data_IF_462857410930
#
_entry.id   IF_462857410930
#
_cell.length_a   1.000
_cell.length_b   1.000
_cell.length_c   1.000
_cell.angle_alpha   90.00
_cell.angle_beta   90.00
_cell.angle_gamma   90.00
#
_symmetry.space_group_name_H-M   'P 1'
#
loop_
_entity.id
_entity.type
_entity.pdbx_description
1 polymer ?
#
# COMPACT_ATOMS: atom_id res chain seq x y z
N UNK A 1 -20.21 2.39 -11.11
CA UNK A 1 -20.88 1.62 -9.77
C UNK A 1 -21.10 0.29 -10.77
N UNK A 2 -20.29 -1.06 -10.87
CA UNK A 2 -21.14 -1.80 -11.58
C UNK A 2 -20.96 -3.09 -10.64
N UNK A 3 -21.65 -3.31 -10.16
CA UNK A 3 -22.15 -4.74 -9.55
C UNK A 3 -22.93 -5.83 -10.05
N UNK A 4 -22.48 -6.83 -11.13
CA UNK A 4 -23.49 -7.36 -12.12
C UNK A 4 -23.66 -8.55 -11.07
N UNK A 5 -25.51 -8.50 -11.41
CA UNK A 5 -25.91 -9.82 -10.23
C UNK A 5 -26.06 -11.45 -10.84
N UNK A 6 -24.89 -11.95 -10.53
CA UNK A 6 -24.74 -13.30 -10.33
C UNK A 6 -24.06 -13.29 -9.14
N UNK A 7 -24.56 -14.04 -8.24
CA UNK A 7 -24.06 -14.51 -6.96
C UNK A 7 -22.52 -14.54 -6.28
N UNK A 8 -21.62 -13.30 -6.56
CA UNK A 8 -20.56 -12.96 -6.59
C UNK A 8 -20.07 -12.29 -5.30
N UNK A 9 -18.67 -12.87 -4.84
CA UNK A 9 -18.18 -12.27 -3.48
C UNK A 9 -17.86 -10.90 -3.33
N UNK A 10 -18.23 -10.32 -2.65
CA UNK A 10 -18.21 -8.71 -2.41
C UNK A 10 -16.97 -8.44 -1.51
N UNK A 11 -16.14 -7.73 -2.04
CA UNK A 11 -14.98 -7.52 -1.37
C UNK A 11 -15.18 -6.35 0.35
N UNK A 12 -14.88 -7.31 1.02
CA UNK A 12 -14.87 -5.86 2.05
C UNK A 12 -14.12 -4.27 2.60
N UNK A 13 -12.79 -4.58 1.66
CA UNK A 13 -12.77 -3.13 1.13
C UNK A 13 -12.99 -2.94 0.11
N UNK A 14 -12.57 -1.87 -0.71
CA UNK A 14 -12.32 -0.74 -1.74
C UNK A 14 -10.90 -0.41 -2.12
N UNK A 15 -10.37 -1.50 -2.52
CA UNK A 15 -8.96 -1.26 -2.98
C UNK A 15 -8.59 0.03 -3.64
N UNK A 16 -9.76 0.52 -4.17
CA UNK A 16 -9.55 1.82 -4.99
C UNK A 16 -8.89 2.85 -3.69
N UNK A 17 -10.00 2.92 -2.80
CA UNK A 17 -10.08 3.90 -1.83
C UNK A 17 -8.94 3.21 -0.67
N UNK A 18 -8.67 2.25 -0.30
CA UNK A 18 -8.52 1.50 1.01
C UNK A 18 -7.14 0.93 0.48
N UNK A 19 -6.11 0.63 1.31
CA UNK A 19 -5.51 -0.77 0.74
C UNK A 19 -5.95 -1.62 1.71
N UNK A 20 -5.81 -2.83 0.23
CA UNK A 20 -6.55 -4.08 0.43
C UNK A 20 -5.22 -5.23 0.66
N UNK A 21 -5.48 -6.42 1.33
CA UNK A 21 -4.94 -7.40 1.14
C UNK A 21 -4.72 -8.14 -0.46
N UNK A 22 -3.55 -8.12 -0.85
CA UNK A 22 -3.51 -8.78 -2.61
C UNK A 22 -4.65 -10.61 -2.55
N UNK A 23 -4.74 -10.45 -3.64
CA UNK A 23 -5.90 -11.21 -4.05
C UNK A 23 -5.96 -12.72 -3.52
N UNK A 24 -4.67 -13.62 -3.42
CA UNK A 24 -4.03 -14.68 -3.03
C UNK A 24 -4.02 -14.83 -1.90
N UNK A 25 -4.43 -13.68 -0.87
CA UNK A 25 -4.22 -13.07 0.72
C UNK A 25 -5.87 -13.41 1.19
N UNK A 26 -6.61 -13.08 0.20
CA UNK A 26 -8.20 -12.20 0.37
C UNK A 26 -8.88 -14.10 0.91
N UNK A 27 -9.62 -14.26 1.99
CA UNK A 27 -10.06 -15.20 2.26
C UNK A 27 -11.67 -15.14 2.18
N UNK A 28 -12.74 -15.68 0.85
CA UNK A 28 -13.75 -15.45 0.95
C UNK A 28 -14.95 -16.46 2.13
N UNK A 29 -15.79 -15.91 2.98
CA UNK A 29 -16.58 -15.91 3.80
C UNK A 29 -18.12 -16.41 3.20
N UNK A 30 -18.02 -17.41 2.96
CA UNK A 30 -19.42 -18.08 2.23
C UNK A 30 -20.72 -18.06 2.62
N UNK A 31 -20.27 -17.78 4.08
CA UNK A 31 -22.09 -17.54 5.09
C UNK A 31 -22.49 -16.06 4.68
N UNK A 32 -21.72 -15.14 4.26
CA UNK A 32 -22.24 -13.80 4.21
C UNK A 32 -22.15 -13.42 2.34
N UNK A 33 -20.88 -14.52 1.93
CA UNK A 33 -20.71 -13.76 0.51
C UNK A 33 -20.17 -12.78 0.37
N UNK A 34 -19.01 -13.01 1.21
CA UNK A 34 -18.12 -11.60 1.48
C UNK A 34 -16.53 -12.05 1.20
N UNK A 35 -15.57 -11.38 0.57
CA UNK A 35 -14.54 -11.80 0.49
C UNK A 35 -13.40 -10.72 1.58
N UNK A 36 -12.94 -10.98 2.67
CA UNK A 36 -12.10 -10.79 3.34
C UNK A 36 -10.55 -10.43 2.85
N UNK A 37 -10.73 -8.82 2.21
CA UNK A 37 -9.41 -8.67 1.92
C UNK A 37 -9.01 -7.35 3.11
N UNK A 38 -9.00 -7.67 4.13
CA UNK A 38 -8.35 -6.83 5.15
C UNK A 38 -6.29 -6.94 5.00
N UNK A 39 -6.23 -5.96 5.12
CA UNK A 39 -4.49 -6.04 4.56
C UNK A 39 -4.01 -6.32 6.75
N UNK A 40 -4.24 -7.50 6.63
CA UNK A 40 -3.52 -7.58 7.82
C UNK A 40 -3.64 -9.33 8.49
N UNK A 41 -4.07 -9.60 9.84
CA UNK A 41 -4.18 -10.15 10.58
C UNK A 41 -5.11 -10.50 11.24
N UNK A 42 -5.95 -10.89 12.46
CA UNK A 42 -6.92 -10.80 13.17
C UNK A 42 -5.69 -9.54 14.52
N UNK A 43 -5.25 -9.97 14.94
CA UNK A 43 -3.98 -9.57 16.07
C UNK A 43 -3.78 -8.11 15.34
N UNK A 44 -3.89 -7.65 14.12
CA UNK A 44 -3.28 -6.53 13.44
C UNK A 44 -3.60 -6.28 11.95
N UNK A 45 -4.95 -5.35 11.82
CA UNK A 45 -5.16 -5.01 10.94
C UNK A 45 -5.18 -3.38 10.68
N UNK A 46 -3.97 -2.96 9.93
CA UNK A 46 -4.14 -1.21 9.43
C UNK A 46 -4.99 -1.53 8.53
N UNK A 47 -5.82 0.05 9.02
CA UNK A 47 -6.49 0.97 8.11
C UNK A 47 -6.35 1.82 7.32
N UNK A 48 -5.81 1.25 5.97
CA UNK A 48 -4.74 2.84 5.58
C UNK A 48 -5.79 3.13 3.97
N UNK A 49 -6.04 4.82 4.00
CA UNK A 49 -6.98 5.12 2.94
C UNK A 49 -6.02 5.80 2.11
N UNK A 50 -5.96 5.16 1.20
CA UNK A 50 -5.54 5.50 -0.62
C UNK A 50 -6.07 7.45 -0.81
N UNK A 51 -5.30 8.08 -0.15
CA UNK A 51 -5.26 9.63 -0.52
C UNK A 51 -4.42 10.08 -1.95
N UNK A 52 -4.70 10.87 -2.45
CA UNK A 52 -4.03 11.42 -3.56
C UNK A 52 -2.03 12.02 -3.57
N UNK A 53 -2.50 12.36 -2.11
CA UNK A 53 -1.52 12.10 -1.31
C UNK A 53 -0.15 11.09 -0.86
N UNK A 54 -1.20 10.32 -0.60
CA UNK A 54 -0.34 8.97 -0.42
C UNK A 54 0.05 8.21 -2.26
N UNK A 55 -0.84 8.19 -2.61
CA UNK A 55 -0.47 7.43 -3.97
C UNK A 55 0.66 8.31 -4.52
N UNK A 56 0.40 10.03 -4.68
CA UNK A 56 1.80 10.24 -4.79
C UNK A 56 3.29 9.88 -4.59
N UNK A 57 3.49 9.83 -2.78
CA UNK A 57 4.43 9.58 -2.26
C UNK A 57 5.01 7.81 -2.70
N UNK A 58 3.76 7.33 -2.69
CA UNK A 58 3.96 5.98 -2.69
C UNK A 58 4.88 5.45 -4.06
N UNK A 59 4.61 6.81 -5.43
CA UNK A 59 5.21 6.79 -6.69
C UNK A 59 6.66 6.90 -6.77
N UNK A 60 7.03 7.60 -5.54
CA UNK A 60 8.32 8.04 -5.34
C UNK A 60 9.49 6.57 -5.66
N UNK A 61 10.23 6.85 -6.27
CA UNK A 61 11.39 5.51 -6.57
C UNK A 61 12.30 5.73 -5.70
N UNK A 62 12.16 5.15 -3.95
CA UNK A 62 12.85 5.55 -2.99
C UNK A 62 14.24 4.86 -3.93
N UNK A 63 14.12 3.62 -4.59
CA UNK A 63 15.59 3.35 -4.79
C UNK A 63 16.68 3.97 -5.81
N UNK A 64 15.96 4.30 -6.72
CA UNK A 64 16.59 5.03 -7.50
C UNK A 64 17.24 6.48 -7.25
N UNK A 65 16.51 7.04 -6.15
CA UNK A 65 16.87 8.04 -5.20
C UNK A 65 18.38 7.82 -4.43
N UNK A 66 18.03 6.48 -3.47
CA UNK A 66 19.61 6.17 -3.00
C UNK A 66 20.46 5.82 -3.61
N UNK A 67 20.36 4.77 -4.92
CA UNK A 67 21.36 4.69 -5.74
C UNK A 67 21.97 6.11 -6.69
N UNK A 68 21.53 6.45 -7.00
CA UNK A 68 21.97 8.30 -7.73
C UNK A 68 22.43 8.89 -6.20
N UNK A 69 22.13 8.48 -5.08
CA UNK A 69 22.84 9.78 -3.90
C UNK A 69 24.63 8.76 -3.77
N UNK A 70 23.92 7.52 -3.53
CA UNK A 70 25.38 6.45 -3.78
C UNK A 70 26.29 6.20 -4.64
N UNK A 71 25.96 6.65 -6.12
CA UNK A 71 26.80 7.23 -7.17
C UNK A 71 27.34 8.60 -6.68
N UNK A 72 26.52 9.52 -6.02
CA UNK A 72 27.10 10.62 -6.41
C UNK A 72 28.28 11.35 -4.92
N UNK A 73 28.32 10.50 -3.88
CA UNK A 73 28.78 10.96 -2.65
C UNK A 73 29.97 9.58 -2.10
N UNK A 74 29.75 8.35 -2.88
CA UNK A 74 30.50 7.24 -2.72
C UNK A 74 29.72 6.69 -0.81
N UNK A 75 29.88 5.61 -0.29
CA UNK A 75 29.77 4.63 0.86
C UNK A 75 29.47 5.71 2.27
N UNK A 76 30.44 6.79 2.42
CA UNK A 76 31.04 7.22 3.59
C UNK A 76 30.24 8.71 3.95
N UNK A 77 29.39 9.43 2.84
CA UNK A 77 29.00 10.68 3.08
C UNK A 77 27.68 10.77 3.59
N UNK A 78 26.54 9.56 3.16
CA UNK A 78 25.29 9.45 3.23
C UNK A 78 24.48 10.33 4.04
N UNK A 79 25.02 9.79 5.36
CA UNK A 79 24.15 10.28 6.44
C UNK A 79 24.18 11.65 6.81
N UNK A 80 25.02 12.86 6.34
CA UNK A 80 25.10 14.45 7.06
C UNK A 80 24.22 15.21 5.68
N UNK A 81 23.39 15.08 4.80
CA UNK A 81 22.49 15.94 4.10
C UNK A 81 21.42 15.97 4.06
N UNK A 82 20.61 14.25 4.70
CA UNK A 82 18.80 14.37 4.64
C UNK A 82 18.85 15.44 5.91
N UNK A 83 19.42 15.55 6.89
CA UNK A 83 19.30 16.39 8.25
C UNK A 83 18.95 17.56 7.72
N UNK A 84 19.45 18.30 6.53
CA UNK A 84 19.39 19.97 6.22
C UNK A 84 18.57 20.52 5.33
N UNK A 85 17.77 19.37 4.58
CA UNK A 85 16.75 19.48 3.83
C UNK A 85 15.27 19.87 4.83
N UNK A 86 14.95 19.34 5.71
CA UNK A 86 13.66 19.38 6.65
C UNK A 86 13.45 20.48 7.18
N UNK A 87 14.34 21.77 6.86
CA UNK A 87 14.24 23.29 7.53
C UNK A 87 13.39 23.69 6.28
#
# INVERSE_FOLDING_TARGET
>A
MNASMAGTYVDVLDERKLVAASPDRSVPNRRWRVRDNLPGTPAFCPLVRKTSELDAAAAVDIRGLLDELASEFGEDVQMCRCARRSG
#
